data_IF_847915348806
#
_entry.id   IF_847915348806
#
_cell.length_a   1.000
_cell.length_b   1.000
_cell.length_c   1.000
_cell.angle_alpha   90.00
_cell.angle_beta   90.00
_cell.angle_gamma   90.00
#
_symmetry.space_group_name_H-M   'P 1'
#
loop_
_entity.id
_entity.type
_entity.pdbx_description
1 polymer ?
#
# COMPACT_ATOMS: atom_id res chain seq x y z
N UNK A 1 17.82 -6.91 -7.70
CA UNK A 1 19.12 -5.81 -7.49
C UNK A 1 19.07 -4.54 -7.35
N UNK A 2 18.52 -4.02 -8.46
CA UNK A 2 18.24 -2.90 -8.63
C UNK A 2 17.64 -1.78 -8.19
N UNK A 3 16.74 -2.39 -7.26
CA UNK A 3 16.13 -1.21 -6.08
C UNK A 3 16.77 -1.48 -4.75
N UNK A 4 17.85 -2.42 -4.29
CA UNK A 4 18.41 -2.48 -3.62
C UNK A 4 19.99 -1.54 -3.75
N UNK A 5 20.38 -1.93 -4.93
CA UNK A 5 21.77 -1.08 -5.37
C UNK A 5 21.38 0.35 -5.65
N UNK A 6 20.54 0.71 -6.03
CA UNK A 6 19.99 2.11 -7.06
C UNK A 6 19.02 3.25 -6.39
N UNK A 7 18.08 2.44 -6.54
CA UNK A 7 17.26 3.02 -5.78
C UNK A 7 16.97 3.62 -4.41
N UNK A 8 17.03 2.29 -3.62
CA UNK A 8 16.97 2.57 -1.83
C UNK A 8 18.02 3.64 -1.43
N UNK A 9 19.33 3.35 -1.86
CA UNK A 9 20.83 4.60 -1.75
C UNK A 9 20.51 5.73 -1.93
N UNK A 10 19.67 6.43 -3.08
CA UNK A 10 18.88 7.29 -3.37
C UNK A 10 17.79 8.02 -2.21
N UNK A 11 16.92 7.04 -2.62
CA UNK A 11 15.93 7.23 -1.29
C UNK A 11 16.26 7.76 -0.15
N UNK A 12 17.41 7.19 0.59
CA UNK A 12 17.75 7.27 2.07
C UNK A 12 18.75 9.01 2.39
N UNK A 13 18.93 9.51 0.45
CA UNK A 13 19.26 11.27 0.73
C UNK A 13 18.28 12.28 0.43
N UNK A 14 17.13 11.95 0.29
CA UNK A 14 16.17 12.42 0.16
C UNK A 14 16.09 13.54 1.31
N UNK A 15 15.59 14.77 1.36
CA UNK A 15 14.71 16.06 2.32
C UNK A 15 13.27 15.61 2.29
N UNK A 16 13.14 16.55 3.13
CA UNK A 16 11.42 16.57 3.48
C UNK A 16 11.12 17.63 2.04
N UNK A 17 12.21 18.27 2.17
CA UNK A 17 12.05 19.66 0.87
C UNK A 17 12.15 18.97 -0.48
N UNK A 18 12.86 17.73 -0.70
CA UNK A 18 13.21 17.13 -1.89
C UNK A 18 11.57 16.54 -2.47
N UNK A 19 10.99 15.72 -1.35
CA UNK A 19 9.78 15.13 -1.56
C UNK A 19 8.76 16.04 -1.58
N UNK A 20 9.29 17.21 -1.17
CA UNK A 20 7.72 18.57 -1.19
C UNK A 20 7.80 18.62 -3.02
N UNK A 21 8.80 19.28 -3.45
CA UNK A 21 9.04 19.68 -4.89
C UNK A 21 8.98 18.84 -5.57
N UNK A 22 9.61 17.37 -5.59
CA UNK A 22 8.99 16.38 -6.50
C UNK A 22 7.49 16.15 -6.68
N UNK A 23 7.19 15.99 -5.58
CA UNK A 23 5.69 15.86 -5.28
C UNK A 23 5.12 16.79 -5.97
N UNK A 24 5.20 18.45 -6.05
CA UNK A 24 4.54 19.28 -6.90
C UNK A 24 5.02 18.89 -8.29
N UNK A 25 5.70 18.92 -8.85
CA UNK A 25 6.52 18.39 -9.53
C UNK A 25 5.31 16.84 -10.29
N UNK A 26 5.15 15.95 -9.99
CA UNK A 26 4.37 15.26 -9.98
C UNK A 26 2.58 15.12 -10.42
N UNK A 27 2.59 15.94 -9.26
CA UNK A 27 0.99 16.69 -9.11
C UNK A 27 1.14 17.60 -10.71
N UNK A 28 1.74 18.12 -11.27
CA UNK A 28 1.66 18.91 -12.00
C UNK A 28 1.35 17.89 -13.81
N UNK A 29 2.23 16.94 -13.72
CA UNK A 29 2.51 16.06 -14.50
C UNK A 29 1.07 15.27 -14.61
N UNK A 30 0.33 14.96 -13.23
CA UNK A 30 -1.11 14.31 -13.11
C UNK A 30 -2.01 14.84 -13.63
N UNK A 31 -2.10 16.27 -13.31
CA UNK A 31 -2.94 17.15 -13.66
C UNK A 31 -2.93 17.13 -15.07
N UNK A 32 -2.02 17.23 -15.55
CA UNK A 32 -1.94 18.14 -17.09
C UNK A 32 -2.37 16.84 -17.29
N UNK A 33 -2.39 15.46 -16.84
CA UNK A 33 -2.60 14.26 -17.87
C UNK A 33 -3.92 13.85 -17.47
N UNK A 34 -4.79 14.55 -16.81
CA UNK A 34 -6.35 14.55 -16.66
C UNK A 34 -6.50 13.71 -15.24
N UNK A 35 -5.92 13.47 -14.40
CA UNK A 35 -5.35 12.36 -13.15
C UNK A 35 -5.96 13.97 -12.09
N UNK A 36 -6.92 13.49 -11.14
CA UNK A 36 -7.25 14.44 -10.34
C UNK A 36 -7.49 13.83 -8.68
N UNK A 37 -7.39 12.68 -8.44
CA UNK A 37 -6.73 12.09 -7.55
C UNK A 37 -5.90 11.18 -7.11
N UNK A 38 -5.02 10.91 -6.42
CA UNK A 38 -3.98 9.76 -6.03
C UNK A 38 -4.26 8.91 -4.98
N UNK A 39 -3.71 7.62 -4.63
CA UNK A 39 -3.44 6.92 -4.10
C UNK A 39 -2.10 6.64 -3.76
N UNK A 40 -1.35 7.67 -2.66
CA UNK A 40 -0.01 7.19 -2.45
C UNK A 40 0.41 6.56 -1.14
N UNK A 41 1.53 5.96 -1.64
CA UNK A 41 2.56 5.15 -0.30
C UNK A 41 3.73 5.02 -0.90
N UNK A 42 4.63 6.67 0.23
CA UNK A 42 5.92 6.71 -0.15
C UNK A 42 5.97 7.61 1.19
N UNK A 43 7.40 7.77 1.32
CA UNK A 43 7.85 8.37 2.35
C UNK A 43 7.34 9.51 2.44
N UNK A 44 7.79 10.20 4.08
CA UNK A 44 6.91 11.15 4.55
C UNK A 44 5.78 11.57 4.00
N UNK A 45 4.47 10.85 4.98
CA UNK A 45 3.16 11.41 4.43
C UNK A 45 2.71 12.55 4.49
N UNK A 46 3.00 13.45 5.48
CA UNK A 46 2.82 14.80 5.88
C UNK A 46 3.45 15.79 4.91
N UNK A 47 4.67 15.69 4.49
CA UNK A 47 5.20 15.97 3.16
C UNK A 47 4.45 16.22 2.06
N UNK A 48 3.78 14.93 1.19
CA UNK A 48 3.11 14.81 0.69
C UNK A 48 1.93 15.66 0.61
N UNK A 49 1.42 15.49 2.00
CA UNK A 49 -0.13 16.27 2.16
C UNK A 49 -0.30 17.40 1.97
N UNK A 50 0.87 18.05 2.36
CA UNK A 50 1.32 19.52 2.14
C UNK A 50 1.15 19.77 0.71
N UNK A 51 1.99 18.96 0.00
CA UNK A 51 2.12 19.74 -1.12
C UNK A 51 0.83 19.58 -2.00
N UNK A 52 0.08 18.50 -1.73
CA UNK A 52 -1.38 17.68 -2.45
C UNK A 52 -2.50 19.12 -1.97
N UNK A 53 -2.34 19.92 -0.60
CA UNK A 53 -2.83 21.11 0.00
C UNK A 53 -2.64 22.30 -1.15
N UNK A 54 -1.62 22.24 -1.14
CA UNK A 54 -0.89 23.48 -1.47
C UNK A 54 -1.17 23.50 -3.41
N UNK A 55 -1.28 22.57 -3.98
CA UNK A 55 -1.56 22.21 -5.27
C UNK A 55 -3.39 21.82 -5.63
N UNK A 56 -3.58 21.54 -4.47
CA UNK A 56 -5.30 21.10 -4.76
C UNK A 56 -5.41 19.71 -5.21
N UNK A 57 -4.40 19.02 -4.78
CA UNK A 57 -4.80 17.51 -5.62
C UNK A 57 -5.77 16.74 -4.70
N UNK A 58 -6.68 16.03 -4.80
CA UNK A 58 -6.83 15.16 -3.77
C UNK A 58 -5.96 14.06 -3.68
N UNK A 59 -5.89 13.40 -2.70
CA UNK A 59 -4.95 12.33 -2.12
C UNK A 59 -5.06 11.40 -0.95
N UNK A 60 -5.28 10.26 -1.22
CA UNK A 60 -5.67 9.11 -0.18
C UNK A 60 -4.27 8.77 0.20
N UNK A 61 -3.65 8.65 1.31
CA UNK A 61 -2.07 8.87 2.20
C UNK A 61 -2.44 7.54 2.63
N UNK A 62 -1.27 6.22 2.23
CA UNK A 62 -1.55 5.06 3.24
C UNK A 62 0.33 4.87 3.91
N UNK A 63 0.23 4.97 4.75
CA UNK A 63 1.89 3.92 5.33
C UNK A 63 2.32 3.28 4.63
N UNK A 64 3.79 3.30 4.89
CA UNK A 64 5.24 2.65 4.36
C UNK A 64 5.60 1.22 5.10
N UNK A 65 4.77 1.35 6.65
CA UNK A 65 5.39 1.13 7.64
C UNK A 65 6.04 -0.21 7.26
N UNK A 66 6.72 -0.72 7.90
CA UNK A 66 7.87 -1.94 8.03
C UNK A 66 8.84 -1.80 8.92
N UNK A 67 9.78 -2.73 9.31
CA UNK A 67 10.90 -3.28 10.36
C UNK A 67 11.72 -1.94 10.22
N UNK A 68 11.88 -1.20 9.23
CA UNK A 68 13.53 -0.04 9.77
C UNK A 68 12.99 1.36 9.17
N UNK A 69 11.51 1.61 9.14
CA UNK A 69 11.00 3.12 8.87
C UNK A 69 9.35 2.49 9.29
N UNK A 70 9.25 3.97 10.02
CA UNK A 70 8.10 4.20 10.72
C UNK A 70 7.72 3.43 12.48
N UNK A 71 7.04 3.96 13.34
CA UNK A 71 6.60 3.10 14.16
C UNK A 71 4.81 3.02 14.04
N UNK A 72 4.54 2.16 14.63
CA UNK A 72 2.89 1.99 14.69
C UNK A 72 2.11 3.09 15.47
N UNK A 73 3.02 3.77 16.36
CA UNK A 73 2.31 4.92 17.04
C UNK A 73 2.27 6.20 16.05
N UNK A 74 3.42 6.36 14.84
CA UNK A 74 3.43 7.07 13.91
C UNK A 74 2.04 7.21 13.14
N UNK A 75 1.93 5.91 12.50
CA UNK A 75 0.88 5.54 11.65
C UNK A 75 -0.34 5.85 12.47
N UNK A 76 -0.52 5.42 13.67
CA UNK A 76 -1.75 6.18 14.59
C UNK A 76 -2.22 7.58 14.46
N UNK A 77 -1.33 8.22 14.58
CA UNK A 77 -1.07 9.67 14.46
C UNK A 77 -1.14 10.32 13.39
N UNK A 78 -0.45 10.00 12.27
CA UNK A 78 -1.35 9.72 11.13
C UNK A 78 -2.36 9.93 10.60
N UNK A 79 -2.66 8.80 10.83
CA UNK A 79 -4.09 8.26 10.66
C UNK A 79 -5.37 9.36 11.00
N UNK A 80 -5.40 9.61 12.86
CA UNK A 80 -5.80 10.48 13.15
C UNK A 80 -5.56 12.10 12.67
N UNK A 81 -4.82 12.22 12.22
CA UNK A 81 -4.53 13.73 11.73
C UNK A 81 -4.94 14.10 10.34
N UNK A 82 -5.11 13.10 9.62
CA UNK A 82 -5.65 13.19 7.97
C UNK A 82 -7.09 13.34 7.99
N UNK A 83 -7.86 12.25 8.67
CA UNK A 83 -8.85 11.97 8.84
C UNK A 83 -10.13 12.76 9.05
N UNK A 84 -9.59 13.82 10.19
CA UNK A 84 -10.60 14.94 10.85
C UNK A 84 -10.72 15.89 9.99
N UNK A 85 -9.54 16.82 9.08
CA UNK A 85 -9.65 18.13 8.48
C UNK A 85 -9.70 18.69 7.22
N UNK A 86 -10.07 17.69 6.46
CA UNK A 86 -9.30 18.01 4.73
C UNK A 86 -10.52 17.26 4.13
N UNK A 87 -10.90 17.83 3.20
CA UNK A 87 -11.89 17.84 2.36
C UNK A 87 -10.86 16.75 1.41
N UNK A 88 -9.65 17.07 0.64
CA UNK A 88 -9.04 16.91 -0.48
C UNK A 88 -7.54 15.62 -0.07
N UNK A 89 -7.57 15.61 1.50
CA UNK A 89 -6.81 14.15 2.02
C UNK A 89 -7.33 13.51 3.22
N UNK A 90 -7.25 11.93 2.62
CA UNK A 90 -7.36 11.23 3.81
C UNK A 90 -6.52 10.34 3.98
N UNK A 91 -6.58 9.34 5.06
CA UNK A 91 -5.43 8.04 5.34
C UNK A 91 -6.41 6.88 5.72
N UNK A 92 -5.54 6.17 4.61
CA UNK A 92 -5.84 4.74 5.15
C UNK A 92 -4.43 4.22 6.36
N UNK A 93 -4.79 3.25 7.26
CA UNK A 93 -4.43 2.01 7.54
C UNK A 93 -3.26 1.27 6.47
N UNK A 94 -2.19 1.55 6.70
CA UNK A 94 -1.28 0.14 5.84
C UNK A 94 -0.03 0.01 6.40
N UNK A 95 0.76 -1.06 5.87
CA UNK A 95 2.30 -1.27 5.59
C UNK A 95 2.92 -1.86 4.54
N UNK A 96 4.25 -1.65 4.35
CA UNK A 96 5.06 -2.11 2.57
C UNK A 96 4.29 -3.31 2.34
N UNK A 97 4.94 -4.43 2.92
CA UNK A 97 4.58 -5.42 2.52
C UNK A 97 5.08 -6.48 3.46
N UNK A 98 4.70 -7.99 3.69
CA UNK A 98 4.17 -9.08 4.48
C UNK A 98 5.80 -9.16 4.61
N UNK A 99 6.53 -9.50 3.79
CA UNK A 99 8.21 -9.68 3.70
C UNK A 99 9.21 -8.36 4.25
N UNK A 100 8.72 -7.37 4.91
CA UNK A 100 9.44 -6.10 5.25
C UNK A 100 8.59 -5.78 6.61
N UNK A 101 7.82 -6.78 6.70
CA UNK A 101 7.49 -6.59 8.74
C UNK A 101 7.24 -7.52 8.89
N UNK A 102 8.09 -8.01 10.53
CA UNK A 102 7.85 -9.00 11.44
C UNK A 102 6.63 -8.88 11.84
N UNK A 103 6.09 -10.69 12.27
CA UNK A 103 4.89 -11.14 12.74
C UNK A 103 4.41 -9.74 14.20
N UNK A 104 4.83 -9.43 15.06
CA UNK A 104 5.03 -8.66 15.58
C UNK A 104 4.18 -7.29 15.38
N UNK A 105 5.11 -6.90 14.70
CA UNK A 105 4.47 -5.72 13.53
C UNK A 105 3.36 -5.66 12.68
N UNK A 106 3.03 -6.82 12.40
CA UNK A 106 1.72 -7.03 11.78
C UNK A 106 0.74 -7.90 12.46
N UNK A 107 1.11 -7.77 13.72
CA UNK A 107 -0.19 -7.71 14.86
C UNK A 107 -0.19 -6.66 15.17
N UNK A 108 0.38 -5.50 15.92
CA UNK A 108 0.26 -4.77 15.81
C UNK A 108 -0.48 -3.66 15.01
N UNK A 109 -0.33 -3.96 13.35
CA UNK A 109 -1.02 -3.48 12.74
C UNK A 109 -2.65 -3.90 12.66
N UNK A 110 -2.76 -5.39 12.92
CA UNK A 110 -4.02 -5.87 13.05
C UNK A 110 -4.71 -5.10 14.35
N UNK A 111 -4.01 -5.14 15.27
CA UNK A 111 -4.78 -4.05 16.74
C UNK A 111 -5.25 -2.76 16.19
N UNK A 112 -4.40 -2.06 15.94
CA UNK A 112 -4.90 -0.55 14.99
C UNK A 112 -5.98 -0.85 14.17
N UNK A 113 -6.37 -1.63 13.32
CA UNK A 113 -7.33 -2.14 12.26
C UNK A 113 -8.29 -2.42 13.24
N UNK A 114 -8.55 -3.09 14.46
CA UNK A 114 -9.66 -3.27 15.39
C UNK A 114 -10.03 -2.63 15.89
N UNK A 115 -8.87 -1.33 16.39
CA UNK A 115 -9.00 -0.12 17.26
C UNK A 115 -9.65 0.90 16.67
N UNK A 116 -9.88 0.88 15.49
CA UNK A 116 -10.59 1.81 14.13
C UNK A 116 -11.61 1.84 13.63
N UNK A 117 -11.67 -0.13 13.34
CA UNK A 117 -12.68 -0.74 12.71
C UNK A 117 -12.08 -0.35 11.04
N UNK A 118 -11.11 0.03 11.08
CA UNK A 118 -10.04 0.48 9.31
C UNK A 118 -9.81 -0.38 8.69
N UNK A 119 -9.83 -0.27 7.39
CA UNK A 119 -9.53 -1.02 6.39
C UNK A 119 -7.81 -1.19 6.17
N UNK A 120 -7.19 -1.81 5.57
CA UNK A 120 -5.51 -1.90 5.85
C UNK A 120 -5.22 -2.17 3.89
N UNK A 121 -4.43 -1.02 3.66
CA UNK A 121 -3.71 -1.18 2.63
C UNK A 121 -2.47 -2.09 2.38
N UNK A 122 -1.91 -2.77 1.42
CA UNK A 122 -0.35 -3.24 1.29
C UNK A 122 -0.18 -3.90 -0.06
N UNK A 123 1.45 -3.87 -0.50
CA UNK A 123 1.80 -4.59 -1.38
C UNK A 123 1.62 -6.03 -1.35
N UNK A 124 0.66 -6.36 -2.10
CA UNK A 124 0.21 -7.99 -2.23
C UNK A 124 0.55 -8.89 -3.05
N UNK A 125 1.62 -9.76 -3.08
CA UNK A 125 1.85 -10.96 -4.38
C UNK A 125 1.95 -10.25 -5.25
N UNK A 126 2.84 -9.83 -5.22
CA UNK A 126 3.53 -8.49 -6.39
C UNK A 126 4.25 -10.21 -7.16
N UNK A 127 5.21 -10.42 -6.15
CA UNK A 127 6.47 -11.44 -7.01
C UNK A 127 5.78 -12.79 -6.80
N UNK A 128 6.46 -13.50 -7.89
CA UNK A 128 6.67 -15.34 -7.71
C UNK A 128 7.05 -15.19 -6.35
N UNK A 129 8.69 -14.67 -5.87
CA UNK A 129 9.54 -15.05 -5.15
C UNK A 129 8.45 -14.71 -3.89
N UNK A 130 7.95 -13.78 -3.57
CA UNK A 130 7.09 -13.29 -2.40
C UNK A 130 5.96 -14.17 -1.92
N UNK A 131 5.20 -14.77 -2.77
CA UNK A 131 4.30 -15.57 -2.52
C UNK A 131 5.34 -16.93 -2.24
N UNK A 132 6.74 -17.31 -2.87
CA UNK A 132 6.95 -18.87 -2.26
C UNK A 132 7.81 -18.23 -1.28
N UNK A 133 8.49 -17.15 -0.76
CA UNK A 133 9.32 -16.98 0.27
C UNK A 133 8.04 -17.15 1.59
N UNK A 134 6.97 -16.97 1.13
CA UNK A 134 5.91 -16.62 2.46
C UNK A 134 5.89 -18.24 2.75
N UNK A 135 5.19 -18.82 1.65
CA UNK A 135 4.79 -20.28 1.93
C UNK A 135 6.06 -20.60 2.44
N UNK A 136 7.21 -20.98 2.01
CA UNK A 136 8.59 -21.45 2.74
C UNK A 136 8.72 -21.18 4.34
N UNK A 137 7.93 -20.23 4.82
CA UNK A 137 8.04 -19.92 5.79
C UNK A 137 6.71 -19.74 6.60
N UNK A 138 5.54 -19.81 6.39
CA UNK A 138 4.58 -19.95 7.32
C UNK A 138 3.46 -20.75 6.73
N UNK A 139 3.67 -21.63 5.26
CA UNK A 139 3.13 -22.67 4.85
C UNK A 139 1.58 -22.16 4.21
N UNK A 140 1.37 -20.65 3.72
CA UNK A 140 0.46 -20.10 3.27
C UNK A 140 1.04 -18.99 2.36
N UNK A 141 0.33 -18.73 1.73
CA UNK A 141 -0.08 -17.28 0.37
C UNK A 141 -0.04 -15.98 1.65
N UNK A 142 0.61 -15.14 0.96
CA UNK A 142 0.66 -13.31 1.66
C UNK A 142 -1.04 -13.49 1.80
N UNK A 143 -1.48 -13.61 1.25
CA UNK A 143 -3.01 -13.13 1.58
C UNK A 143 -3.76 -13.87 2.38
N UNK A 144 -3.33 -15.06 2.58
CA UNK A 144 -3.98 -16.31 3.61
C UNK A 144 -3.49 -16.20 4.86
N UNK A 145 -2.24 -15.86 5.20
CA UNK A 145 -1.06 -15.35 6.52
C UNK A 145 -1.85 -13.75 6.57
N UNK A 146 -1.72 -13.28 5.97
CA UNK A 146 -2.56 -11.67 6.90
C UNK A 146 -4.04 -11.83 6.95
N UNK A 147 -4.68 -12.76 6.42
CA UNK A 147 -5.94 -12.66 6.85
C UNK A 147 -5.78 -13.53 8.41
N UNK A 148 -5.54 -14.60 8.31
CA UNK A 148 -5.46 -15.51 9.58
C UNK A 148 -4.90 -14.36 10.39
N UNK A 149 -3.92 -13.43 10.49
CA UNK A 149 -3.64 -12.45 11.49
C UNK A 149 -5.15 -11.46 11.66
N UNK A 150 -6.01 -11.72 11.12
CA UNK A 150 -7.04 -10.28 11.41
C UNK A 150 -7.02 -8.83 10.29
N UNK A 151 -5.97 -9.10 9.76
CA UNK A 151 -5.46 -7.92 9.37
C UNK A 151 -6.67 -7.28 8.09
N UNK A 152 -7.50 -8.06 7.23
CA UNK A 152 -8.16 -7.55 6.39
C UNK A 152 -9.78 -7.90 6.93
N UNK A 153 -9.87 -7.95 8.23
CA UNK A 153 -11.34 -8.04 8.52
C UNK A 153 -12.17 -6.85 8.26
N UNK A 154 -11.86 -5.88 8.29
CA UNK A 154 -12.30 -4.67 7.98
C UNK A 154 -12.03 -4.11 6.42
N UNK A 155 -11.99 -5.10 5.88
CA UNK A 155 -11.44 -4.83 4.63
C UNK A 155 -10.14 -4.18 3.38
N UNK A 156 -9.70 -3.58 2.84
CA UNK A 156 -9.20 -2.72 2.67
C UNK A 156 -8.58 -3.10 1.21
N UNK A 157 -6.83 -3.23 0.86
CA UNK A 157 -6.60 -3.75 -0.57
C UNK A 157 -5.52 -3.98 -0.56
N UNK A 158 -5.13 -4.63 -1.54
CA UNK A 158 -3.79 -4.68 -2.30
C UNK A 158 -3.35 -4.01 -3.29
N UNK A 159 -2.30 -3.60 -3.59
CA UNK A 159 -1.75 -3.70 -4.52
C UNK A 159 -0.53 -4.36 -5.47
N UNK A 160 -0.87 -4.44 -6.67
CA UNK A 160 0.23 -5.18 -7.65
C UNK A 160 -1.18 -6.56 -7.70
N UNK A 161 -1.21 -7.34 -6.53
CA UNK A 161 -2.07 -8.77 -6.77
C UNK A 161 -2.09 -9.46 -8.20
N UNK A 162 -0.62 -9.59 -8.21
CA UNK A 162 -0.13 -10.52 -9.64
C UNK A 162 -0.42 -12.05 -9.17
N UNK A 163 0.10 -12.50 -8.54
CA UNK A 163 0.28 -14.14 -8.14
C UNK A 163 -0.68 -14.69 -7.12
N UNK A 164 -1.81 -14.15 -7.37
CA UNK A 164 -3.30 -14.80 -6.75
C UNK A 164 -3.44 -16.10 -7.22
N UNK A 165 -3.78 -16.82 -5.86
CA UNK A 165 -4.22 -18.58 -6.49
C UNK A 165 -5.78 -17.88 -5.85
N UNK A 166 -6.95 -19.02 -6.55
CA UNK A 166 -8.25 -18.96 -5.97
C UNK A 166 -8.61 -18.66 -4.67
N UNK A 167 -7.78 -19.47 -3.88
CA UNK A 167 -8.02 -19.09 -2.21
C UNK A 167 -8.02 -17.81 -1.52
N UNK A 168 -6.96 -16.51 -2.45
CA UNK A 168 -6.63 -15.45 -2.18
C UNK A 168 -8.00 -14.41 -2.75
N UNK A 169 -7.99 -14.91 -4.19
CA UNK A 169 -9.18 -14.46 -4.74
C UNK A 169 -10.70 -14.06 -3.61
N UNK A 170 -10.88 -15.74 -3.31
CA UNK A 170 -11.99 -15.75 -2.12
C UNK A 170 -11.81 -15.08 -0.78
N UNK A 171 -10.83 -15.22 -0.60
CA UNK A 171 -10.09 -13.77 1.09
C UNK A 171 -10.67 -12.28 0.24
N UNK A 172 -10.27 -12.20 -0.87
CA UNK A 172 -10.09 -10.69 -1.33
C UNK A 172 -11.73 -10.42 -1.68
N UNK A 173 -12.66 -11.28 -2.21
CA UNK A 173 -14.60 -11.13 -2.20
C UNK A 173 -14.67 -10.70 -0.74
N UNK A 174 -14.73 -12.08 -0.05
CA UNK A 174 -15.12 -11.98 1.50
C UNK A 174 -14.73 -11.07 2.41
N UNK A 175 -13.66 -10.35 2.00
CA UNK A 175 -13.31 -9.52 3.14
C UNK A 175 -13.80 -8.07 2.22
N UNK A 176 -14.13 -7.68 0.90
CA UNK A 176 -14.61 -6.89 0.04
C UNK A 176 -13.82 -5.75 -0.02
N UNK A 177 -11.95 -6.45 -0.09
CA UNK A 177 -11.20 -5.99 -0.92
C UNK A 177 -10.86 -5.37 -1.75
N UNK A 178 -10.37 -4.34 -2.30
CA UNK A 178 -9.90 -3.87 -3.46
C UNK A 178 -8.68 -4.47 -4.35
N UNK A 179 -8.27 -4.43 -5.38
CA UNK A 179 -7.00 -4.71 -5.87
C UNK A 179 -6.57 -3.29 -6.66
N UNK A 180 -5.78 -2.82 -6.83
CA UNK A 180 -4.94 -1.62 -7.30
C UNK A 180 -4.22 -2.02 -8.06
N UNK A 181 -3.92 -2.26 -9.22
CA UNK A 181 -3.26 -2.91 -9.97
C UNK A 181 -2.27 -1.66 -10.86
N UNK A 182 -0.60 -1.76 -10.85
CA UNK A 182 -0.12 -1.14 -11.61
C UNK A 182 0.75 -1.63 -12.42
N UNK A 183 0.19 -1.46 -13.16
CA UNK A 183 0.74 -2.31 -14.90
C UNK A 183 2.08 -1.85 -15.33
N UNK A 184 2.04 -0.71 -15.77
CA UNK A 184 3.81 -0.28 -15.74
C UNK A 184 4.28 -0.45 -14.88
N UNK A 185 4.77 -0.15 -13.51
CA UNK A 185 5.28 -1.40 -12.98
C UNK A 185 5.22 -2.55 -12.24
N UNK A 186 4.38 -3.07 -12.90
CA UNK A 186 4.35 -5.15 -13.27
C UNK A 186 5.44 -5.21 -14.00
N UNK A 187 4.84 -4.37 -15.56
CA UNK A 187 5.76 -4.68 -16.48
C UNK A 187 7.31 -4.11 -16.55
N UNK A 188 7.48 -3.75 -15.85
CA UNK A 188 8.97 -2.73 -16.08
C UNK A 188 9.17 -3.44 -15.01
N UNK A 189 9.25 -4.37 -13.73
CA UNK A 189 10.08 -5.11 -12.89
C UNK A 189 9.61 -6.63 -13.25
N UNK A 190 8.88 -6.64 -14.35
CA UNK A 190 9.31 -8.16 -14.67
C UNK A 190 8.45 -9.04 -13.35
N UNK A 191 7.27 -8.43 -12.98
CA UNK A 191 6.27 -8.82 -11.47
C UNK A 191 5.18 -9.87 -12.43
N UNK A 192 4.75 -9.37 -13.32
CA UNK A 192 3.62 -10.36 -14.02
C UNK A 192 2.67 -9.64 -14.71
N UNK A 193 1.14 -9.93 -14.84
CA UNK A 193 0.25 -9.36 -15.04
C UNK A 193 -0.74 -9.56 -14.54
N UNK A 194 -1.37 -8.77 -13.48
CA UNK A 194 -2.50 -9.26 -12.67
C UNK A 194 -3.93 -9.82 -13.44
N UNK A 195 -4.39 -10.93 -12.65
CA UNK A 195 -5.51 -11.46 -13.28
C UNK A 195 -7.23 -10.50 -13.52
N UNK A 196 -7.09 -10.10 -13.93
CA UNK A 196 -7.84 -8.41 -13.77
C UNK A 196 -9.04 -9.56 -14.22
N UNK A 197 -9.32 -9.51 -15.55
CA UNK A 197 -10.33 -10.75 -15.84
C UNK A 197 -11.10 -11.76 -14.78
N UNK A 198 -10.60 -12.81 -14.18
CA UNK A 198 -11.05 -13.47 -13.25
C UNK A 198 -11.46 -12.19 -12.34
N UNK A 199 -10.64 -11.48 -11.44
CA UNK A 199 -11.25 -10.87 -10.26
C UNK A 199 -12.44 -10.38 -10.63
N UNK A 200 -12.77 -9.50 -12.05
CA UNK A 200 -14.10 -8.83 -12.38
C UNK A 200 -14.95 -10.25 -12.74
N UNK A 201 -14.86 -11.02 -12.60
CA UNK A 201 -15.58 -12.17 -13.14
C UNK A 201 -16.04 -12.90 -11.30
N UNK A 202 -15.42 -12.77 -10.32
CA UNK A 202 -15.61 -12.67 -8.73
C UNK A 202 -16.11 -11.60 -8.62
N UNK A 203 -16.28 -10.41 -8.80
CA UNK A 203 -16.55 -9.48 -8.42
C UNK A 203 -15.95 -8.58 -7.65
N UNK A 204 -14.86 -8.64 -7.26
CA UNK A 204 -13.37 -7.92 -7.08
C UNK A 204 -13.47 -7.41 -7.90
N UNK A 205 -13.90 -5.82 -6.81
CA UNK A 205 -13.72 -4.53 -7.34
C UNK A 205 -11.27 -3.98 -7.61
N UNK A 206 -11.33 -3.12 -8.85
CA UNK A 206 -9.91 -3.39 -9.58
C UNK A 206 -9.82 -1.87 -10.28
#
# INVERSE_FOLDING_TARGET
QWLNEKVFPMEAKLSKEDIYEFTRLAILEYLTSGITSIFEMYLTPDTIAEACLDMGMRCVLTSSLNNFSSSIEQVEEEYLKWNKKNSLISYQLGFHAEYTCSKELLYQVSQLAHKYRAPVYTHLAETKREVEECKARYGMTPTVFLDTMGIFEFGGGGYHCVHLTPEDMEILRRRRMYVVTNPASNLKLASGIAPVAELDRRKIPV
#
